data_IF_187781332727
#
_entry.id   IF_187781332727
#
_cell.length_a   1.000
_cell.length_b   1.000
_cell.length_c   1.000
_cell.angle_alpha   90.00
_cell.angle_beta   90.00
_cell.angle_gamma   90.00
#
_symmetry.space_group_name_H-M   'P 1'
#
loop_
_entity.id
_entity.type
_entity.pdbx_description
1 polymer ?
#
# COMPACT_ATOMS: atom_id res chain seq x y z
N UNK A 1 27.11 -12.66 14.89
CA UNK A 1 26.12 -13.36 14.39
C UNK A 1 25.14 -12.34 14.98
N UNK A 2 23.58 -12.12 14.21
CA UNK A 2 22.99 -11.04 14.46
C UNK A 2 21.56 -12.12 14.83
N UNK A 3 21.27 -11.61 16.58
CA UNK A 3 20.20 -12.09 17.15
C UNK A 3 18.93 -11.22 16.70
N UNK A 4 18.84 -11.26 15.37
CA UNK A 4 18.06 -10.15 14.90
C UNK A 4 16.62 -11.75 15.16
N UNK A 5 15.48 -10.79 15.18
CA UNK A 5 13.85 -11.85 15.10
C UNK A 5 13.07 -11.15 14.62
N UNK A 6 12.50 -11.42 13.78
CA UNK A 6 11.65 -10.60 13.12
C UNK A 6 10.41 -10.33 13.93
N UNK A 7 9.98 -9.15 13.83
CA UNK A 7 9.09 -8.22 15.08
C UNK A 7 7.97 -9.08 15.27
N UNK A 8 7.39 -9.45 13.99
CA UNK A 8 6.40 -9.96 13.68
C UNK A 8 6.20 -11.16 14.66
N UNK A 9 7.41 -12.19 14.77
CA UNK A 9 7.16 -13.24 15.68
C UNK A 9 7.72 -12.95 17.14
N UNK A 10 8.38 -12.07 17.48
CA UNK A 10 8.61 -11.32 18.56
C UNK A 10 7.23 -10.59 19.33
N UNK A 11 6.35 -10.59 18.58
CA UNK A 11 5.15 -9.88 18.84
C UNK A 11 3.89 -10.83 19.43
N UNK A 12 4.15 -11.79 18.47
CA UNK A 12 3.32 -12.84 18.55
C UNK A 12 3.67 -13.88 20.07
N UNK A 13 5.12 -14.18 19.92
CA UNK A 13 5.29 -14.74 21.67
C UNK A 13 4.78 -14.04 22.60
N UNK A 14 5.34 -12.54 22.45
CA UNK A 14 5.03 -11.65 23.88
C UNK A 14 3.56 -11.54 23.87
N UNK A 15 2.61 -11.82 22.96
CA UNK A 15 1.29 -11.71 23.06
C UNK A 15 0.59 -12.99 23.90
N UNK A 16 1.22 -14.43 23.24
CA UNK A 16 0.96 -15.54 24.06
C UNK A 16 1.23 -15.51 25.35
N UNK A 17 2.75 -15.05 25.21
CA UNK A 17 3.09 -15.36 26.36
C UNK A 17 3.28 -14.26 28.27
N UNK A 18 2.91 -13.24 27.70
CA UNK A 18 2.85 -11.81 28.69
C UNK A 18 1.19 -11.28 28.22
N UNK A 19 0.80 -10.40 27.11
CA UNK A 19 0.12 -9.98 27.14
C UNK A 19 -1.37 -10.83 27.54
N UNK A 20 -1.51 -12.26 26.58
CA UNK A 20 -3.08 -12.74 26.72
C UNK A 20 -3.42 -13.10 28.30
N UNK A 21 -2.31 -13.71 28.99
CA UNK A 21 -2.33 -13.85 30.53
C UNK A 21 -3.06 -12.55 31.08
N UNK A 22 -2.39 -11.51 31.12
CA UNK A 22 -3.00 -10.39 31.66
C UNK A 22 -4.38 -9.55 31.18
N UNK A 23 -4.89 -10.09 30.55
CA UNK A 23 -6.15 -10.04 29.78
C UNK A 23 -7.25 -11.35 29.49
N UNK A 24 -6.74 -12.04 30.17
CA UNK A 24 -8.00 -13.06 30.79
C UNK A 24 -9.29 -12.74 30.96
N UNK A 25 -10.28 -13.10 30.82
CA UNK A 25 -11.73 -12.82 30.74
C UNK A 25 -12.04 -11.18 30.35
N UNK A 26 -11.42 -10.85 29.41
CA UNK A 26 -11.76 -9.74 28.55
C UNK A 26 -11.73 -9.62 27.39
N UNK A 27 -13.10 -9.54 26.52
CA UNK A 27 -13.42 -9.82 25.20
C UNK A 27 -12.55 -9.20 24.37
N UNK A 28 -11.70 -8.94 23.82
CA UNK A 28 -10.86 -8.54 23.04
C UNK A 28 -10.05 -9.12 21.61
N UNK A 29 -9.63 -8.63 21.13
CA UNK A 29 -8.60 -8.93 19.94
C UNK A 29 -7.25 -8.07 20.00
N UNK A 30 -6.46 -8.94 19.73
CA UNK A 30 -4.73 -8.62 19.46
C UNK A 30 -4.06 -8.80 17.88
N UNK A 31 -3.26 -7.82 17.65
CA UNK A 31 -2.54 -8.31 16.25
C UNK A 31 -1.62 -7.54 16.17
N UNK A 32 -0.99 -7.36 15.75
CA UNK A 32 0.15 -6.21 14.95
C UNK A 32 0.03 -5.67 13.93
N UNK A 33 -0.38 -4.82 13.59
CA UNK A 33 -0.84 -4.00 12.52
C UNK A 33 -0.34 -2.47 12.77
N UNK A 34 -0.85 -1.80 11.23
CA UNK A 34 -0.23 -0.11 11.57
C UNK A 34 0.81 0.21 10.79
N UNK A 35 1.67 1.26 11.46
CA UNK A 35 2.51 1.32 11.01
C UNK A 35 3.94 0.82 11.70
N UNK A 36 5.14 0.42 10.98
CA UNK A 36 6.05 -0.51 10.93
C UNK A 36 6.51 -1.51 9.92
N UNK A 37 8.23 -1.45 9.26
CA UNK A 37 8.38 -2.34 8.58
C UNK A 37 8.42 -3.37 8.53
N UNK A 38 8.40 -4.15 10.09
CA UNK A 38 7.90 -5.51 10.23
C UNK A 38 6.42 -6.20 9.92
N UNK A 39 5.44 -4.95 9.98
CA UNK A 39 3.85 -5.30 9.86
C UNK A 39 4.09 -5.72 8.28
N UNK A 40 4.89 -5.23 7.52
CA UNK A 40 5.11 -5.69 5.58
C UNK A 40 6.21 -7.02 5.80
N UNK A 41 6.52 -7.21 6.89
CA UNK A 41 7.76 -8.35 6.92
C UNK A 41 9.57 -7.75 6.13
N UNK A 42 9.09 -6.43 6.52
CA UNK A 42 10.10 -5.71 5.47
C UNK A 42 11.56 -5.43 6.56
N UNK A 43 11.47 -5.64 7.82
CA UNK A 43 12.41 -5.02 8.77
C UNK A 43 13.47 -6.21 9.25
N UNK A 44 14.40 -5.61 9.33
CA UNK A 44 15.77 -5.89 9.20
C UNK A 44 16.88 -5.63 10.61
N UNK A 45 17.84 -6.54 11.11
CA UNK A 45 18.09 -5.82 12.10
C UNK A 45 18.92 -4.39 12.10
N UNK A 46 18.65 -3.47 11.29
CA UNK A 46 19.02 -1.96 11.27
C UNK A 46 17.73 -1.27 11.54
N UNK A 47 16.11 -2.01 11.31
CA UNK A 47 15.18 -1.35 11.86
C UNK A 47 14.41 -1.23 13.04
N UNK A 48 15.07 -2.06 13.93
CA UNK A 48 15.00 -2.62 15.40
C UNK A 48 15.25 -0.82 15.99
N UNK A 49 15.68 0.19 15.73
CA UNK A 49 16.09 1.45 16.11
C UNK A 49 14.47 2.67 16.05
N UNK A 50 13.73 2.05 15.16
CA UNK A 50 12.04 2.77 15.62
C UNK A 50 11.10 1.77 14.68
N UNK A 51 10.34 2.18 15.24
CA UNK A 51 8.79 1.07 15.06
C UNK A 51 9.20 -0.30 15.63
N UNK A 52 9.72 -0.54 16.32
CA UNK A 52 9.86 -1.86 16.18
C UNK A 52 10.33 -2.80 17.87
N UNK A 53 9.75 -3.92 18.29
CA UNK A 53 10.17 -4.61 19.56
C UNK A 53 8.86 -5.36 20.11
N UNK A 54 8.86 -5.59 21.09
CA UNK A 54 7.52 -6.97 21.28
C UNK A 54 6.51 -5.77 21.65
N UNK A 55 5.43 -5.75 19.98
CA UNK A 55 4.24 -4.69 20.08
C UNK A 55 3.25 -5.62 19.95
N UNK A 56 1.77 -4.83 20.81
CA UNK A 56 0.56 -5.69 20.63
C UNK A 56 -0.20 -4.47 20.49
N UNK A 57 -1.15 -4.34 19.48
CA UNK A 57 -2.38 -3.51 19.36
C UNK A 57 -3.33 -4.17 20.21
N UNK A 58 -4.13 -3.86 21.24
CA UNK A 58 -4.92 -4.75 21.98
C UNK A 58 -6.59 -4.18 21.82
N UNK A 59 -7.71 -4.46 21.15
CA UNK A 59 -8.59 -3.90 21.31
C UNK A 59 -9.76 -4.27 22.06
N UNK A 60 -10.29 -3.84 22.43
CA UNK A 60 -11.44 -3.61 23.81
C UNK A 60 -12.61 -2.74 23.70
N UNK A 61 -13.55 -2.73 24.06
CA UNK A 61 -15.07 -2.03 23.97
C UNK A 61 -14.47 -0.76 24.87
N UNK A 62 -14.89 0.94 24.16
CA UNK A 62 -14.25 1.80 24.61
C UNK A 62 -14.14 1.91 26.39
N UNK A 63 -15.25 1.82 26.96
CA UNK A 63 -15.53 2.11 28.44
C UNK A 63 -14.18 1.18 29.14
N UNK A 64 -13.93 -0.07 28.31
CA UNK A 64 -12.33 -1.12 29.18
C UNK A 64 -10.97 -0.43 29.26
N UNK A 65 -11.41 0.21 28.23
CA UNK A 65 -9.80 1.02 27.81
C UNK A 65 -8.83 0.95 28.88
N UNK A 66 -9.29 2.64 29.56
CA UNK A 66 -8.12 3.01 30.43
C UNK A 66 -8.15 2.05 31.10
N UNK A 67 -9.09 0.86 32.44
CA UNK A 67 -8.91 -0.41 32.77
C UNK A 67 -7.89 -1.34 32.25
N UNK A 68 -7.93 -1.92 30.82
CA UNK A 68 -7.41 -2.53 30.79
C UNK A 68 -5.74 -2.43 30.35
N UNK A 69 -5.88 -1.05 29.78
CA UNK A 69 -4.18 -0.38 29.82
C UNK A 69 -3.57 -0.37 31.13
N UNK A 70 -4.39 0.21 32.03
CA UNK A 70 -4.10 0.39 33.70
C UNK A 70 -3.41 -1.29 33.93
N UNK A 71 -3.99 -2.29 33.46
CA UNK A 71 -3.85 -3.67 34.21
C UNK A 71 -2.68 -4.41 33.22
N UNK A 72 -2.62 -3.42 32.28
CA UNK A 72 -1.60 -4.34 31.01
C UNK A 72 -0.48 -3.38 31.68
N UNK A 73 -0.10 -1.94 32.04
CA UNK A 73 0.86 -1.57 32.22
C UNK A 73 1.76 -1.61 33.42
N UNK A 74 0.81 -2.27 34.52
CA UNK A 74 0.96 -2.72 36.17
C UNK A 74 1.62 -4.30 35.48
N UNK A 75 1.44 -4.96 34.69
CA UNK A 75 1.46 -6.65 34.43
C UNK A 75 2.85 -6.53 33.23
N UNK A 76 3.06 -5.71 32.73
CA UNK A 76 4.12 -5.73 31.77
C UNK A 76 5.40 -6.07 32.26
N UNK A 77 6.38 -7.10 32.36
CA UNK A 77 7.77 -7.14 32.60
C UNK A 77 8.30 -5.88 31.80
N UNK A 78 10.28 -6.03 32.53
CA UNK A 78 10.66 -4.60 32.36
C UNK A 78 11.49 -5.03 30.38
N UNK A 79 11.42 -6.91 30.21
CA UNK A 79 12.28 -7.00 29.36
C UNK A 79 11.51 -8.24 28.49
N UNK A 80 10.98 -8.32 27.14
CA UNK A 80 10.95 -9.71 26.69
C UNK A 80 11.55 -10.01 25.60
N UNK A 81 12.13 -11.21 25.52
CA UNK A 81 13.00 -12.00 24.06
C UNK A 81 14.24 -10.97 24.54
N UNK A 82 15.03 -9.93 25.48
CA UNK A 82 16.46 -9.83 25.73
C UNK A 82 15.54 -8.36 24.92
N UNK A 83 14.70 -7.54 24.94
CA UNK A 83 14.23 -6.44 24.57
C UNK A 83 13.27 -5.85 25.62
N UNK A 84 13.76 -4.72 25.64
CA UNK A 84 12.40 -3.74 26.48
C UNK A 84 10.94 -3.66 26.08
N UNK A 85 9.98 -3.47 26.56
CA UNK A 85 8.47 -4.03 26.87
C UNK A 85 8.04 -2.71 26.63
N UNK A 86 8.88 -1.29 27.32
CA UNK A 86 8.78 -0.03 27.52
C UNK A 86 9.69 0.89 26.81
N UNK A 87 9.68 1.67 25.82
CA UNK A 87 10.61 1.92 24.58
C UNK A 87 10.52 3.20 23.99
N UNK A 88 11.04 4.17 24.29
CA UNK A 88 10.98 5.13 22.98
C UNK A 88 10.54 4.66 21.46
N UNK A 89 9.08 6.12 21.54
CA UNK A 89 8.60 5.77 19.88
C UNK A 89 8.39 7.31 20.08
N UNK A 90 8.92 7.60 18.65
CA UNK A 90 8.82 9.17 18.34
C UNK A 90 8.87 10.17 19.36
N UNK A 91 10.38 10.14 20.13
CA UNK A 91 9.97 11.14 21.35
C UNK A 91 9.70 10.49 22.61
N UNK A 92 8.69 9.67 22.68
CA UNK A 92 7.61 9.32 23.50
C UNK A 92 8.52 8.08 23.94
N UNK A 93 8.57 8.10 25.48
CA UNK A 93 8.77 6.67 26.22
C UNK A 93 7.37 6.01 26.26
N UNK A 94 7.02 4.65 25.60
CA UNK A 94 5.10 3.92 25.96
C UNK A 94 5.83 2.66 25.99
N UNK A 95 4.54 1.89 26.86
CA UNK A 95 4.54 0.96 26.55
C UNK A 95 4.08 0.23 25.07
N UNK A 96 4.68 -1.23 24.79
CA UNK A 96 4.77 -1.86 23.72
C UNK A 96 3.35 -2.33 22.94
N UNK A 97 2.38 -2.32 24.20
CA UNK A 97 1.12 -2.78 24.53
C UNK A 97 0.46 -1.45 24.38
N UNK A 98 0.01 -1.41 22.98
CA UNK A 98 -1.48 0.02 23.11
C UNK A 98 -3.10 -1.15 23.39
N UNK A 99 -3.43 -0.35 24.28
CA UNK A 99 -5.25 -0.95 23.99
C UNK A 99 -5.43 0.67 23.38
N UNK A 100 -6.76 -0.13 23.17
CA UNK A 100 -8.06 1.25 21.82
C UNK A 100 -9.58 0.27 21.92
N UNK A 101 -10.07 1.12 21.56
CA UNK A 101 -11.03 0.72 20.49
C UNK A 101 -11.18 0.84 19.82
N UNK A 102 -11.45 -0.64 18.28
CA UNK A 102 -11.28 -0.70 17.54
C UNK A 102 -12.04 0.05 16.55
N UNK A 103 -13.18 0.79 16.53
CA UNK A 103 -13.66 1.57 15.76
C UNK A 103 -12.89 3.90 15.58
N UNK A 104 -12.51 3.56 17.35
CA UNK A 104 -11.75 4.76 16.51
C UNK A 104 -10.27 4.82 16.52
N UNK A 105 -9.87 3.33 16.74
CA UNK A 105 -8.49 3.08 15.72
C UNK A 105 -8.61 3.48 14.11
N UNK A 106 -9.28 2.52 13.97
CA UNK A 106 -9.93 2.36 12.68
C UNK A 106 -10.05 3.93 12.07
N UNK A 107 -10.52 4.74 12.27
CA UNK A 107 -11.23 5.90 11.56
C UNK A 107 -10.06 6.93 12.20
N UNK A 108 -9.49 6.71 13.00
CA UNK A 108 -7.78 7.63 12.92
C UNK A 108 -6.88 6.87 12.00
N UNK A 109 -7.13 5.67 11.76
CA UNK A 109 -6.25 5.27 10.61
C UNK A 109 -6.77 5.63 8.85
N UNK A 110 -7.78 5.58 9.24
CA UNK A 110 -8.19 5.49 7.70
C UNK A 110 -9.31 6.79 7.41
N UNK A 111 -10.01 7.16 8.27
CA UNK A 111 -10.22 8.33 8.21
C UNK A 111 -12.06 7.89 8.17
N UNK A 112 -12.33 6.96 8.10
CA UNK A 112 -13.77 5.92 8.33
C UNK A 112 -13.51 4.33 8.93
N UNK A 113 -15.31 3.79 9.08
CA UNK A 113 -14.52 2.49 9.99
C UNK A 113 -15.56 1.37 8.80
N UNK A 114 -14.78 0.57 8.54
CA UNK A 114 -14.59 -0.41 7.34
C UNK A 114 -15.70 -1.32 8.19
N UNK A 115 -16.22 -1.29 8.93
CA UNK A 115 -17.20 -2.62 9.63
C UNK A 115 -18.80 -1.76 9.30
N UNK A 116 -18.65 -0.75 9.16
CA UNK A 116 -20.06 -0.09 8.60
C UNK A 116 -19.84 -0.15 7.30
N UNK A 117 -19.25 -0.50 6.70
CA UNK A 117 -19.43 -0.20 5.06
C UNK A 117 -18.50 0.46 4.35
N UNK A 118 -18.09 -0.25 3.13
CA UNK A 118 -16.70 1.21 2.79
C UNK A 118 -17.54 1.48 1.53
N UNK A 119 -17.46 3.26 1.37
CA UNK A 119 -17.88 3.98 0.41
C UNK A 119 -17.06 3.91 -0.73
N UNK A 120 -17.63 4.47 -2.05
CA UNK A 120 -16.45 4.97 -3.28
C UNK A 120 -15.63 5.85 -2.55
N UNK A 121 -15.40 7.03 -2.12
CA UNK A 121 -14.93 7.95 -1.40
C UNK A 121 -13.89 7.25 -0.41
N UNK A 122 -14.49 6.31 0.44
CA UNK A 122 -13.90 5.95 1.20
C UNK A 122 -12.55 4.50 0.91
N UNK A 123 -12.84 3.92 -0.26
CA UNK A 123 -11.80 3.18 -1.48
C UNK A 123 -10.66 4.53 -2.04
N UNK A 124 -11.73 5.14 -2.60
CA UNK A 124 -10.75 6.13 -3.69
C UNK A 124 -9.56 7.11 -2.14
N UNK A 125 -10.05 7.79 -0.95
CA UNK A 125 -9.07 8.59 0.10
C UNK A 125 -7.97 8.02 0.68
N UNK A 126 -8.18 6.30 1.28
CA UNK A 126 -7.73 5.52 2.10
C UNK A 126 -6.05 5.18 1.30
N UNK A 127 -5.36 6.02 1.99
CA UNK A 127 -3.77 5.93 1.35
C UNK A 127 -3.17 4.09 1.17
N UNK A 128 -3.14 3.63 -0.51
CA UNK A 128 -2.66 2.28 -0.60
C UNK A 128 -1.39 1.70 0.80
N UNK A 129 -1.06 2.67 1.60
CA UNK A 129 0.24 2.22 2.47
C UNK A 129 -0.58 2.21 4.09
N UNK A 130 -1.64 2.91 4.39
CA UNK A 130 -2.99 2.57 5.05
C UNK A 130 -3.63 1.55 4.96
N UNK A 131 -3.91 1.34 3.94
CA UNK A 131 -4.69 -0.59 3.30
C UNK A 131 -4.18 -1.23 3.70
N UNK A 132 -2.50 -1.41 2.83
CA UNK A 132 -1.69 -2.29 3.42
C UNK A 132 -1.19 -2.95 5.10
N UNK A 133 -1.14 -1.76 5.96
CA UNK A 133 -0.55 -1.64 7.02
C UNK A 133 -2.37 -2.15 8.24
N UNK A 134 -3.27 -1.98 8.04
CA UNK A 134 -4.55 -2.58 8.37
C UNK A 134 -4.94 -4.16 7.59
N UNK A 135 -4.33 -4.54 6.25
CA UNK A 135 -4.63 -5.19 5.95
C UNK A 135 -3.52 -6.89 5.77
N UNK A 136 -2.57 -5.88 6.30
CA UNK A 136 -1.15 -6.89 6.70
C UNK A 136 -0.69 -7.07 8.01
N UNK A 137 0.28 -7.37 8.33
CA UNK A 137 0.56 -8.10 9.65
C UNK A 137 0.00 -9.23 10.17
N UNK A 138 -0.34 -9.68 11.35
CA UNK A 138 -0.98 -10.20 12.09
C UNK A 138 -1.78 -10.20 13.16
N UNK A 139 -3.07 -11.03 12.80
CA UNK A 139 -3.96 -11.29 13.93
C UNK A 139 -3.88 -12.35 15.14
N UNK A 140 -2.98 -12.20 16.48
CA UNK A 140 -2.89 -13.28 17.20
C UNK A 140 -4.14 -13.88 17.94
N UNK A 141 -5.14 -12.91 17.85
CA UNK A 141 -6.75 -13.10 18.11
C UNK A 141 -7.64 -12.56 18.34
N UNK A 142 -9.30 -13.02 17.54
CA UNK A 142 -9.87 -11.80 17.61
C UNK A 142 -10.97 -12.53 18.28
N UNK A 143 -11.63 -11.84 19.35
CA UNK A 143 -12.62 -12.43 19.93
C UNK A 143 -13.63 -11.29 20.55
N UNK A 144 -13.50 -10.09 19.72
CA UNK A 144 -14.97 -9.29 19.14
C UNK A 144 -16.20 -9.55 18.83
N UNK A 145 -16.13 -10.54 18.07
CA UNK A 145 -16.78 -11.69 17.60
C UNK A 145 -17.41 -10.81 15.92
N UNK A 146 -18.39 -10.94 15.42
CA UNK A 146 -18.96 -10.98 14.09
C UNK A 146 -18.43 -9.22 13.54
N UNK A 147 -18.21 -8.08 14.78
CA UNK A 147 -17.59 -6.88 14.39
C UNK A 147 -16.56 -6.66 14.66
N UNK A 148 -15.61 -7.55 14.61
CA UNK A 148 -13.78 -7.73 14.80
C UNK A 148 -13.47 -7.51 13.96
N UNK A 149 -11.80 -7.41 14.71
CA UNK A 149 -10.76 -6.81 13.19
C UNK A 149 -10.61 -7.47 11.88
N UNK A 150 -11.02 -9.14 12.35
CA UNK A 150 -10.90 -10.02 10.65
C UNK A 150 -12.47 -9.51 10.02
N UNK A 151 -13.19 -9.08 10.39
CA UNK A 151 -14.68 -8.22 9.78
C UNK A 151 -13.95 -7.33 9.19
N UNK A 152 -13.39 -5.89 10.11
CA UNK A 152 -12.66 -5.21 9.10
C UNK A 152 -11.59 -5.29 8.14
N UNK A 153 -10.54 -6.11 8.60
CA UNK A 153 -9.65 -6.90 7.32
C UNK A 153 -10.40 -7.45 6.20
N UNK A 154 -11.66 -8.10 6.06
CA UNK A 154 -12.38 -8.78 5.13
C UNK A 154 -12.69 -7.56 4.19
N UNK A 155 -13.26 -6.48 5.13
CA UNK A 155 -13.98 -5.41 3.96
C UNK A 155 -12.79 -4.47 3.18
N UNK A 156 -11.62 -4.95 3.67
CA UNK A 156 -10.55 -4.20 3.46
C UNK A 156 -9.63 -4.62 2.11
N UNK A 157 -10.03 -6.02 1.88
CA UNK A 157 -9.12 -7.44 1.56
C UNK A 157 -8.43 -7.04 -0.09
N UNK A 158 -9.72 -6.44 -0.39
CA UNK A 158 -9.34 -5.78 -1.97
C UNK A 158 -10.59 -5.01 -2.67
N UNK A 159 -10.39 -4.09 -3.14
CA UNK A 159 -11.42 -3.24 -4.09
C UNK A 159 -12.19 -4.00 -4.52
N UNK A 160 -14.07 -3.64 -4.54
CA UNK A 160 -14.70 -3.72 -5.60
C UNK A 160 -14.34 -4.15 -6.75
N UNK A 161 -14.66 -4.42 -8.08
CA UNK A 161 -14.18 -4.24 -9.17
C UNK A 161 -14.37 -3.74 -10.11
N UNK A 162 -15.11 -2.50 -9.98
CA UNK A 162 -15.23 -1.55 -10.87
C UNK A 162 -14.63 -0.18 -10.72
N UNK A 163 -14.28 -0.26 -8.90
CA UNK A 163 -13.49 0.44 -8.57
C UNK A 163 -12.14 -0.12 -8.38
N UNK A 164 -11.99 -1.45 -8.62
CA UNK A 164 -10.59 -1.82 -9.30
C UNK A 164 -10.16 -1.59 -10.70
N UNK A 165 -11.11 -1.53 -11.50
CA UNK A 165 -10.94 -1.53 -13.18
C UNK A 165 -10.21 0.23 -13.14
N UNK A 166 -11.15 1.47 -11.84
CA UNK A 166 -11.38 2.49 -12.54
C UNK A 166 -9.56 3.23 -11.86
N UNK A 167 -9.16 2.00 -10.74
CA UNK A 167 -7.73 2.63 -10.00
C UNK A 167 -6.41 1.90 -11.02
N UNK A 168 -7.07 1.03 -11.41
CA UNK A 168 -5.91 0.45 -12.53
C UNK A 168 -6.00 1.14 -13.72
N UNK A 169 -6.98 1.81 -14.64
CA UNK A 169 -7.13 2.89 -15.57
C UNK A 169 -6.51 3.50 -15.35
N UNK A 170 -6.81 4.95 -14.22
CA UNK A 170 -5.60 5.57 -13.66
C UNK A 170 -4.09 5.41 -13.73
N UNK A 171 -3.85 4.17 -13.43
CA UNK A 171 -2.25 3.71 -13.09
C UNK A 171 -2.31 3.50 -14.48
N UNK A 172 -2.74 3.40 -15.66
CA UNK A 172 -2.30 3.17 -16.74
C UNK A 172 -2.12 4.69 -17.46
N UNK A 173 -3.33 5.47 -16.97
CA UNK A 173 -3.09 6.90 -17.31
C UNK A 173 -1.97 7.46 -17.05
N UNK A 174 -1.75 7.45 -15.60
CA UNK A 174 -0.34 8.12 -15.69
C UNK A 174 0.94 7.62 -16.36
N UNK A 175 0.95 6.37 -17.01
CA UNK A 175 1.75 6.01 -18.07
C UNK A 175 2.08 6.94 -19.10
N UNK A 176 0.69 6.64 -19.67
CA UNK A 176 0.15 6.94 -20.97
C UNK A 176 0.74 8.40 -21.20
N UNK A 177 0.43 9.69 -19.80
CA UNK A 177 1.06 10.85 -19.72
C UNK A 177 2.40 10.73 -20.12
N UNK A 178 2.94 10.10 -20.03
CA UNK A 178 4.51 10.23 -19.31
C UNK A 178 5.38 9.58 -20.62
N UNK A 179 4.45 8.11 -21.01
CA UNK A 179 5.87 7.52 -22.04
C UNK A 179 6.33 7.79 -22.98
N UNK A 180 6.20 8.88 -24.05
CA UNK A 180 6.94 9.10 -24.95
C UNK A 180 7.96 10.61 -24.80
N UNK A 181 7.69 10.50 -23.73
CA UNK A 181 8.56 12.07 -23.20
C UNK A 181 10.07 11.53 -22.97
N UNK A 182 10.52 10.17 -22.11
CA UNK A 182 11.49 9.56 -22.26
C UNK A 182 12.66 9.73 -23.58
N UNK A 183 11.74 9.58 -24.72
CA UNK A 183 12.21 9.86 -25.81
C UNK A 183 12.96 10.80 -26.32
N UNK A 184 11.33 11.99 -26.22
CA UNK A 184 11.60 13.21 -26.13
C UNK A 184 12.59 14.19 -25.99
N UNK A 185 12.82 14.17 -24.46
CA UNK A 185 13.90 14.42 -23.72
C UNK A 185 15.49 13.95 -24.31
N UNK A 186 15.16 12.94 -24.76
CA UNK A 186 16.64 12.29 -25.53
C UNK A 186 16.98 12.96 -26.71
N UNK A 187 16.23 13.41 -27.38
CA UNK A 187 15.74 13.91 -28.62
C UNK A 187 16.66 15.30 -28.49
N UNK A 188 16.38 15.93 -27.78
CA UNK A 188 16.66 17.48 -27.50
C UNK A 188 18.52 17.30 -26.60
N UNK A 189 18.78 16.47 -26.47
CA UNK A 189 20.36 16.21 -25.78
C UNK A 189 19.88 16.53 -24.09
N UNK A 190 18.33 15.89 -23.39
CA UNK A 190 18.19 16.37 -22.29
C UNK A 190 18.16 14.92 -21.60
N UNK A 191 19.49 14.12 -21.04
CA UNK A 191 19.07 12.63 -20.69
C UNK A 191 19.05 12.95 -19.18
N UNK A 192 19.36 14.21 -18.50
CA UNK A 192 18.69 14.12 -17.08
C UNK A 192 16.93 13.55 -17.17
N UNK A 193 16.52 15.23 -17.63
CA UNK A 193 14.96 14.85 -18.21
C UNK A 193 14.32 13.31 -18.35
N UNK A 194 14.71 12.77 -19.42
CA UNK A 194 14.62 11.56 -19.57
C UNK A 194 14.94 10.41 -18.28
N UNK A 195 16.23 10.40 -17.92
CA UNK A 195 16.50 9.74 -16.25
C UNK A 195 15.45 10.07 -15.23
N UNK A 196 14.88 10.91 -14.93
CA UNK A 196 13.66 11.60 -14.17
C UNK A 196 12.21 10.70 -14.75
N UNK A 197 11.70 11.06 -16.04
CA UNK A 197 10.82 10.57 -16.65
C UNK A 197 10.76 9.03 -16.73
N UNK A 198 12.28 8.55 -16.46
CA UNK A 198 12.16 6.80 -16.85
C UNK A 198 12.10 6.41 -15.28
N UNK A 199 12.63 6.98 -14.37
CA UNK A 199 12.74 6.27 -12.89
C UNK A 199 11.02 6.58 -12.40
N UNK A 200 10.08 7.85 -12.86
CA UNK A 200 9.08 8.55 -12.43
C UNK A 200 8.19 7.14 -13.42
N UNK A 201 8.35 6.38 -13.84
CA UNK A 201 7.53 5.06 -15.16
C UNK A 201 8.05 4.25 -14.60
N UNK A 202 8.90 3.95 -13.99
CA UNK A 202 9.39 2.76 -13.51
C UNK A 202 8.58 2.49 -12.28
N UNK A 203 8.66 3.65 -11.35
CA UNK A 203 7.66 3.31 -10.24
C UNK A 203 6.17 3.42 -10.56
N UNK A 204 5.38 3.92 -11.56
CA UNK A 204 4.17 3.58 -11.95
C UNK A 204 3.90 2.13 -12.49
N UNK A 205 4.98 1.61 -13.19
CA UNK A 205 4.76 0.38 -13.47
C UNK A 205 4.82 -0.77 -12.21
N UNK A 206 5.95 -0.32 -11.20
CA UNK A 206 5.94 -1.61 -10.29
C UNK A 206 4.69 -1.42 -9.30
N UNK A 207 3.95 0.14 -9.00
CA UNK A 207 2.45 0.34 -8.60
C UNK A 207 1.63 -0.35 -9.40
N UNK A 208 1.64 -0.88 -10.65
CA UNK A 208 0.26 -1.07 -11.38
C UNK A 208 0.47 -2.88 -11.60
N UNK A 209 1.73 -3.00 -11.55
CA UNK A 209 2.07 -4.85 -11.36
C UNK A 209 1.67 -4.90 -10.02
N UNK A 210 1.63 -4.76 -8.64
CA UNK A 210 1.24 -4.81 -7.80
C UNK A 210 -0.11 -4.78 -7.20
N UNK A 211 -0.86 -3.90 -8.34
CA UNK A 211 -2.32 -3.68 -8.18
C UNK A 211 -2.88 -4.57 -8.94
N UNK A 212 -1.96 -5.25 -9.87
CA UNK A 212 -2.72 -6.38 -11.18
C UNK A 212 -2.88 -7.39 -10.08
N UNK A 213 -2.01 -7.68 -8.95
CA UNK A 213 -1.42 -8.83 -8.20
C UNK A 213 -2.18 -8.85 -6.98
N UNK A 214 -3.05 -7.74 -6.70
CA UNK A 214 -4.16 -7.43 -5.37
C UNK A 214 -2.90 -7.03 -4.14
N UNK A 215 -2.49 -6.20 -4.32
CA UNK A 215 -1.58 -6.14 -3.61
C UNK A 215 -1.34 -4.55 -3.44
N UNK A 216 -1.97 -4.04 -1.80
CA UNK A 216 -0.95 -2.70 -1.86
C UNK A 216 -0.19 -2.37 -1.89
N UNK A 217 0.13 -1.37 -3.10
CA UNK A 217 1.67 -0.87 -2.86
C UNK A 217 1.80 0.24 -1.54
N UNK A 218 3.48 -0.22 -0.96
CA UNK A 218 3.69 0.33 0.02
C UNK A 218 4.76 1.68 -0.25
N UNK A 219 4.92 2.07 0.35
CA UNK A 219 5.77 3.87 0.91
C UNK A 219 6.75 3.74 -0.01
N UNK A 220 7.24 4.36 -0.60
CA UNK A 220 8.48 4.53 -1.87
C UNK A 220 9.63 3.52 -1.37
N UNK A 221 9.72 3.72 -0.01
CA UNK A 221 11.76 2.72 0.12
C UNK A 221 11.41 1.79 -0.19
N UNK A 222 9.98 0.86 -0.30
CA UNK A 222 9.82 -1.08 -0.14
C UNK A 222 9.10 -1.06 -1.38
N UNK A 223 9.09 -0.10 -2.33
CA UNK A 223 8.33 -0.74 -3.61
C UNK A 223 9.24 -1.63 -4.39
N UNK A 224 10.07 -1.28 -4.45
CA UNK A 224 11.15 -2.06 -5.16
C UNK A 224 11.46 -3.59 -4.26
N UNK A 225 11.63 -3.71 -3.12
CA UNK A 225 11.69 -5.07 -2.35
C UNK A 225 9.81 -5.71 -2.37
N UNK A 226 8.98 -5.21 -2.61
CA UNK A 226 7.55 -5.56 -2.70
C UNK A 226 7.15 -6.06 -3.71
N UNK A 227 7.71 -5.40 -5.02
CA UNK A 227 7.88 -6.26 -6.16
C UNK A 227 8.62 -7.50 -6.67
N UNK A 228 10.09 -7.13 -5.89
CA UNK A 228 10.45 -8.85 -6.13
C UNK A 228 10.15 -9.87 -5.18
N UNK A 229 9.30 -9.50 -4.37
CA UNK A 229 8.29 -10.47 -3.45
C UNK A 229 7.10 -11.31 -4.14
N UNK A 230 6.74 -10.55 -5.21
CA UNK A 230 5.75 -10.72 -6.16
C UNK A 230 6.22 -12.01 -7.02
N UNK A 231 5.21 -13.57 -6.95
CA UNK A 231 5.67 -14.91 -7.77
C UNK A 231 6.14 -14.19 -9.14
N UNK A 232 6.77 -14.91 -10.61
CA UNK A 232 7.29 -14.21 -11.26
C UNK A 232 7.30 -13.21 -11.71
N UNK A 233 8.33 -11.97 -11.11
CA UNK A 233 8.47 -10.26 -11.16
C UNK A 233 9.70 -10.60 -11.38
N UNK A 234 10.44 -11.54 -11.41
CA UNK A 234 12.05 -11.09 -11.60
C UNK A 234 12.38 -10.47 -13.19
N UNK A 235 12.02 -10.55 -14.08
CA UNK A 235 12.21 -10.24 -15.78
C UNK A 235 12.03 -8.91 -15.55
N UNK A 236 10.87 -8.64 -15.18
CA UNK A 236 10.05 -7.32 -14.62
C UNK A 236 10.96 -5.92 -13.94
N UNK A 237 11.41 -6.92 -13.03
CA UNK A 237 12.45 -5.95 -11.88
C UNK A 237 13.70 -5.58 -12.72
N UNK A 238 14.29 -6.70 -13.92
CA UNK A 238 15.76 -7.05 -14.33
C UNK A 238 14.93 -5.28 -15.33
N UNK A 239 14.29 -5.51 -16.31
CA UNK A 239 13.81 -4.73 -17.20
C UNK A 239 13.61 -3.15 -16.49
N UNK A 240 13.19 -3.28 -15.49
CA UNK A 240 13.03 -1.93 -14.60
C UNK A 240 14.11 -1.07 -14.25
N UNK A 241 15.26 -2.17 -13.64
CA UNK A 241 16.28 -2.00 -12.99
C UNK A 241 17.34 -1.45 -14.35
N UNK A 242 17.01 -2.01 -15.47
CA UNK A 242 18.03 -1.71 -16.51
C UNK A 242 17.21 -0.56 -17.02
N UNK A 243 16.61 0.25 -17.05
CA UNK A 243 16.24 1.48 -17.31
C UNK A 243 16.26 2.56 -16.11
N UNK A 244 16.30 2.53 -15.16
CA UNK A 244 16.44 3.38 -14.02
C UNK A 244 18.06 3.60 -14.38
N UNK A 245 18.74 2.40 -14.57
CA UNK A 245 20.33 2.29 -14.48
C UNK A 245 20.87 3.29 -15.76
N UNK A 246 20.27 3.13 -17.15
CA UNK A 246 21.03 3.46 -18.07
C UNK A 246 21.21 4.80 -18.44
N UNK A 247 22.03 5.14 -19.12
CA UNK A 247 23.53 6.53 -19.08
C UNK A 247 22.31 7.57 -21.20
N UNK A 248 21.89 6.12 -21.12
CA UNK A 248 21.21 6.70 -23.05
C UNK A 248 19.59 6.94 -22.55
N UNK A 249 19.15 7.70 -23.33
CA UNK A 249 17.43 7.56 -23.25
C UNK A 249 17.65 6.24 -24.13
N UNK A 250 18.09 5.81 -25.03
CA UNK A 250 17.83 4.42 -26.09
C UNK A 250 17.66 3.75 -25.04
N UNK A 251 18.61 2.90 -24.28
CA UNK A 251 18.85 2.32 -23.43
C UNK A 251 17.57 1.86 -22.36
N UNK A 252 17.21 3.33 -22.01
CA UNK A 252 16.54 3.38 -20.81
C UNK A 252 14.70 3.16 -21.45
N UNK A 253 14.40 3.60 -23.10
CA UNK A 253 13.46 2.90 -23.56
C UNK A 253 13.12 1.65 -23.67
N UNK A 254 14.46 1.12 -24.38
CA UNK A 254 14.62 -0.45 -24.74
C UNK A 254 13.84 -1.02 -22.80
N UNK A 255 14.22 -0.69 -21.67
CA UNK A 255 13.89 -1.23 -20.51
C UNK A 255 12.36 -1.09 -20.25
N UNK A 256 12.27 0.17 -20.36
CA UNK A 256 10.72 0.39 -20.29
C UNK A 256 9.36 -0.17 -21.47
N UNK A 257 10.27 -0.28 -22.26
CA UNK A 257 9.26 -1.31 -23.35
C UNK A 257 9.27 -2.56 -22.97
N UNK A 258 10.11 -3.18 -22.58
CA UNK A 258 10.17 -4.71 -22.40
C UNK A 258 9.89 -4.41 -20.85
N UNK A 259 9.63 -3.89 -19.76
CA UNK A 259 8.57 -3.81 -19.17
C UNK A 259 7.19 -3.93 -19.33
N UNK A 260 6.76 -3.22 -20.31
CA UNK A 260 5.44 -2.35 -20.90
C UNK A 260 4.86 -3.79 -20.99
N UNK A 261 5.71 -4.86 -21.95
CA UNK A 261 4.80 -6.05 -22.43
C UNK A 261 4.71 -6.58 -21.51
N UNK A 262 5.47 -6.72 -20.53
CA UNK A 262 5.06 -8.02 -19.76
C UNK A 262 3.85 -7.49 -18.17
N UNK A 263 3.91 -6.18 -17.99
CA UNK A 263 2.53 -5.56 -17.42
C UNK A 263 1.05 -5.34 -18.42
N UNK A 264 1.47 -5.46 -19.33
CA UNK A 264 0.20 -5.37 -20.64
C UNK A 264 -0.24 -6.87 -20.63
N UNK A 265 0.91 -7.76 -20.32
CA UNK A 265 0.31 -9.24 -20.40
C UNK A 265 -0.27 -9.87 -19.22
N UNK A 266 0.06 -8.85 -18.05
CA UNK A 266 -0.17 -9.23 -16.54
C UNK A 266 -1.61 -8.60 -16.64
N UNK A 267 -1.92 -7.44 -16.88
CA UNK A 267 -3.01 -6.72 -17.48
C UNK A 267 -4.39 -7.67 -18.10
N UNK A 268 -4.08 -8.20 -19.47
CA UNK A 268 -4.81 -9.32 -20.02
C UNK A 268 -5.11 -10.52 -19.15
N UNK A 269 -4.01 -11.02 -18.50
CA UNK A 269 -4.52 -12.42 -17.54
C UNK A 269 -5.59 -11.74 -16.21
N UNK A 270 -6.04 -10.80 -15.83
CA UNK A 270 -6.50 -10.39 -14.76
C UNK A 270 -7.82 -10.39 -15.55
N UNK A 271 -8.33 -10.32 -16.55
CA UNK A 271 -9.21 -10.21 -17.19
C UNK A 271 -10.61 -9.53 -16.74
N UNK A 272 -10.10 -7.86 -17.01
CA UNK A 272 -11.08 -7.24 -16.23
C UNK A 272 -11.57 -5.96 -17.56
N UNK A 273 -11.28 -6.35 -18.46
CA UNK A 273 -11.43 -6.06 -19.86
C UNK A 273 -11.23 -6.98 -21.24
N UNK A 274 -11.55 -6.19 -22.11
CA UNK A 274 -11.13 -7.50 -23.36
C UNK A 274 -9.55 -7.11 -23.67
N UNK A 275 -9.11 -8.39 -24.16
CA UNK A 275 -7.50 -8.54 -24.27
C UNK A 275 -7.19 -8.01 -25.15
N UNK A 276 -5.90 -7.01 -24.74
CA UNK A 276 -5.72 -6.34 -25.79
C UNK A 276 -3.92 -6.64 -26.53
N UNK A 277 -3.56 -5.46 -27.75
CA UNK A 277 -2.16 -6.36 -27.69
C UNK A 277 -1.18 -5.74 -27.10
N UNK A 278 -0.03 -6.62 -26.55
CA UNK A 278 0.40 -6.63 -25.60
C UNK A 278 2.16 -5.83 -26.29
N UNK A 279 2.36 -5.76 -27.57
CA UNK A 279 3.57 -5.10 -28.25
C UNK A 279 3.61 -3.37 -27.95
N UNK A 280 4.88 -3.04 -27.65
CA UNK A 280 5.20 -1.50 -28.26
C UNK A 280 4.69 -0.87 -29.93
N UNK A 281 4.86 -0.29 -29.34
CA UNK A 281 4.99 0.98 -30.92
C UNK A 281 5.26 1.94 -30.61
N UNK A 282 5.44 2.69 -32.16
CA UNK A 282 5.77 4.05 -32.86
C UNK A 282 4.84 5.37 -31.65
N UNK A 283 4.86 6.30 -31.38
CA UNK A 283 3.97 7.09 -30.69
C UNK A 283 3.84 8.03 -32.12
N UNK A 284 2.73 7.69 -32.54
CA UNK A 284 2.57 8.03 -34.08
C UNK A 284 2.93 8.17 -35.09
N UNK A 285 3.41 9.20 -35.67
CA UNK A 285 5.20 9.45 -36.82
C UNK A 285 6.33 9.50 -36.18
N UNK A 286 6.29 9.93 -34.45
CA UNK A 286 7.41 9.82 -33.80
C UNK A 286 8.45 8.60 -33.44
N UNK A 287 9.54 8.40 -33.51
CA UNK A 287 10.20 7.32 -33.64
C UNK A 287 10.59 6.75 -32.12
N UNK A 288 9.35 7.37 -31.36
CA UNK A 288 9.47 6.74 -29.62
C UNK A 288 8.75 5.28 -29.32
N UNK A 289 9.10 4.42 -29.17
CA UNK A 289 8.40 3.05 -28.29
C UNK A 289 7.89 3.45 -27.00
N UNK A 290 6.40 3.21 -27.09
CA UNK A 290 4.89 3.27 -26.43
C UNK A 290 4.17 2.45 -26.37
N UNK A 291 3.76 1.84 -25.23
CA UNK A 291 2.61 0.48 -24.54
C UNK A 291 1.24 1.04 -25.42
N UNK A 292 1.23 2.60 -25.65
CA UNK A 292 0.14 3.22 -25.90
C UNK A 292 -0.99 2.63 -24.96
N UNK A 293 -0.76 3.38 -23.83
CA UNK A 293 -1.13 2.86 -22.43
C UNK A 293 -2.86 3.81 -22.07
N UNK A 294 -3.10 4.75 -23.14
CA UNK A 294 -4.25 4.96 -23.25
C UNK A 294 -5.48 4.17 -23.60
N UNK A 295 -4.91 2.80 -24.40
CA UNK A 295 -5.77 1.20 -24.89
C UNK A 295 -6.73 1.19 -23.70
N UNK A 296 -5.40 0.55 -23.05
CA UNK A 296 -5.65 0.00 -21.47
C UNK A 296 -6.98 1.05 -20.25
N UNK A 297 -6.21 2.44 -20.44
CA UNK A 297 -7.47 3.34 -19.42
C UNK A 297 -8.83 3.40 -20.30
N UNK A 298 -8.91 3.23 -21.95
CA UNK A 298 -10.07 3.18 -22.29
C UNK A 298 -10.59 1.58 -22.28
N UNK A 299 -10.11 0.86 -22.68
CA UNK A 299 -10.97 -0.57 -22.25
C UNK A 299 -11.17 -0.96 -20.74
N UNK A 300 -10.67 -0.37 -19.87
CA UNK A 300 -11.15 -0.62 -18.77
C UNK A 300 -12.14 0.52 -18.20
N UNK A 301 -11.94 1.64 -18.28
CA UNK A 301 -13.20 2.34 -18.21
C UNK A 301 -14.55 1.78 -18.54
N UNK A 302 -14.56 1.35 -20.26
CA UNK A 302 -15.51 0.98 -20.87
C UNK A 302 -16.19 -0.45 -20.37
N UNK A 303 -15.90 -0.94 -19.31
CA UNK A 303 -15.53 -1.83 -18.87
C UNK A 303 -16.20 -1.96 -17.68
N UNK A 304 -16.49 -0.47 -16.49
CA UNK A 304 -17.40 0.04 -15.58
C UNK A 304 -18.70 -0.01 -15.60
N UNK A 305 -18.90 -1.10 -14.83
CA UNK A 305 -20.55 -0.98 -15.23
C UNK A 305 -21.20 0.11 -14.10
N UNK A 306 -20.69 0.67 -13.14
CA UNK A 306 -21.20 1.59 -11.70
C UNK A 306 -21.25 2.79 -12.57
N UNK A 307 -22.27 3.78 -12.93
CA UNK A 307 -22.51 5.03 -13.57
C UNK A 307 -22.34 6.23 -12.56
N UNK A 308 -22.09 5.81 -11.55
CA UNK A 308 -20.77 6.47 -10.53
C UNK A 308 -19.37 6.86 -10.63
N UNK A 309 -18.89 5.42 -10.89
CA UNK A 309 -17.69 5.27 -11.11
C UNK A 309 -16.84 5.86 -12.44
N UNK A 310 -17.77 5.30 -13.11
CA UNK A 310 -17.81 5.51 -14.76
C UNK A 310 -17.74 6.93 -15.15
N UNK A 311 -18.29 7.72 -14.48
CA UNK A 311 -18.56 8.89 -14.54
C UNK A 311 -17.61 10.29 -13.50
N UNK A 312 -16.24 9.55 -12.78
CA UNK A 312 -15.25 9.87 -12.42
C UNK A 312 -14.22 10.56 -13.57
N UNK A 313 -13.62 11.68 -13.43
CA UNK A 313 -12.58 11.91 -14.19
C UNK A 313 -11.52 10.90 -13.84
N UNK A 314 -10.77 10.65 -14.75
CA UNK A 314 -9.50 9.75 -14.74
C UNK A 314 -8.15 10.24 -14.28
N UNK A 315 -8.14 10.69 -13.16
CA UNK A 315 -7.40 11.08 -12.17
C UNK A 315 -6.92 10.35 -10.65
N UNK A 316 -7.46 9.42 -10.62
CA UNK A 316 -7.43 8.27 -9.62
C UNK A 316 -7.34 8.59 -8.44
N UNK A 317 -6.80 7.24 -6.87
CA UNK A 317 -6.58 7.63 -5.61
C UNK A 317 -6.10 8.32 -5.65
N UNK A 318 -6.12 8.40 -4.03
CA UNK A 318 -5.09 9.56 -3.46
C UNK A 318 -3.31 9.77 -3.17
N UNK A 319 -2.85 8.89 -3.99
CA UNK A 319 -1.86 8.10 -4.48
C UNK A 319 -1.53 8.22 -5.63
N UNK A 320 -2.41 8.17 -6.15
CA UNK A 320 -2.09 8.81 -7.50
C UNK A 320 -2.52 10.31 -7.97
N UNK A 321 -2.86 10.88 -6.62
CA UNK A 321 -3.39 12.39 -6.72
C UNK A 321 -2.03 13.18 -6.61
N UNK A 322 -1.17 12.47 -5.49
CA UNK A 322 -0.24 13.29 -4.55
C UNK A 322 0.76 12.05 -3.98
N UNK A 323 1.92 12.64 -4.17
CA UNK A 323 3.16 11.51 -2.87
C UNK A 323 3.45 12.75 -2.24
N UNK A 324 2.40 13.49 -1.41
CA UNK A 324 2.76 14.20 -0.01
C UNK A 324 2.68 13.48 0.84
N UNK A 325 3.63 13.11 1.82
CA UNK A 325 3.21 12.35 3.06
C UNK A 325 2.84 13.19 3.51
N UNK A 326 2.67 14.35 4.09
CA UNK A 326 1.58 15.10 4.86
C UNK A 326 0.62 14.81 4.69
N UNK A 327 -0.18 15.06 3.21
CA UNK A 327 -1.37 14.47 2.90
C UNK A 327 -1.84 13.50 3.36
N UNK A 328 -0.68 12.00 2.78
CA UNK A 328 -1.22 10.82 2.75
C UNK A 328 -1.19 9.62 4.15
N UNK A 329 -0.60 11.05 4.97
CA UNK A 329 -0.11 10.44 6.47
C UNK A 329 -1.57 11.11 7.24
N UNK A 330 -2.25 11.62 7.17
CA UNK A 330 -3.70 12.82 7.88
C UNK A 330 -5.10 12.01 7.14
N UNK A 331 -5.69 11.44 7.57
CA UNK A 331 -6.98 10.70 6.64
C UNK A 331 -7.76 11.81 6.36
N UNK A 332 -8.01 12.91 7.10
CA UNK A 332 -8.93 13.73 7.05
C UNK A 332 -8.69 14.97 5.79
N UNK A 333 -7.44 15.07 5.71
CA UNK A 333 -6.55 16.06 4.02
C UNK A 333 -6.92 14.99 3.47
N UNK A 334 -6.30 13.65 2.97
CA UNK A 334 -6.42 12.82 2.05
C UNK A 334 -8.25 12.51 1.60
N UNK A 335 -9.11 12.42 2.46
CA UNK A 335 -10.43 12.65 1.96
C UNK A 335 -10.73 13.66 1.38
N UNK A 336 -10.52 15.08 2.07
CA UNK A 336 -11.20 16.42 1.48
C UNK A 336 -10.42 16.73 -0.36
N UNK A 337 -8.94 16.10 -0.30
CA UNK A 337 -8.54 16.39 -1.81
C UNK A 337 -9.19 15.37 -2.57
N UNK A 338 -9.12 14.05 -2.24
CA UNK A 338 -10.16 13.16 -3.10
C UNK A 338 -11.40 13.46 -3.42
N UNK A 339 -12.26 13.68 -2.26
CA UNK A 339 -13.71 14.40 -2.52
C UNK A 339 -13.44 15.63 -3.27
N UNK A 340 -12.29 16.70 -3.02
CA UNK A 340 -12.69 17.79 -4.23
C UNK A 340 -11.56 17.22 -5.73
N UNK A 341 -11.00 16.63 -5.97
CA UNK A 341 -10.45 15.89 -7.37
C UNK A 341 -11.18 15.19 -8.10
N UNK A 342 -12.22 14.62 -7.69
CA UNK A 342 -13.34 13.57 -7.77
C UNK A 342 -14.77 14.50 -8.10
N UNK A 343 -14.95 14.75 -7.73
CA UNK A 343 -16.20 15.63 -7.06
C UNK A 343 -17.04 14.65 -6.27
N UNK A 344 -16.83 14.07 -5.37
CA UNK A 344 -17.82 13.21 -4.31
C UNK A 344 -18.11 14.36 -3.09
N UNK A 345 -18.71 13.49 -2.98
CA UNK A 345 -19.65 14.69 -1.55
C UNK A 345 -19.04 13.73 -0.16
N UNK A 346 -18.17 14.61 0.61
CA UNK A 346 -17.08 13.98 1.52
C UNK A 346 -17.85 13.59 2.75
#
# INVERSE_FOLDING_TARGET
MSNFVPGIELSRAFYGEVVAPLVSGVSHSAALIGPGSEVLEFDTARSTDHDWGPRVLLFVAAERVAEVEAKVAAGLPERFGGFPTVFPYHERVRPGVTVADLGEWLVGRLGFDPREGVSLLDWLSAPWQRLAEVTGGEVFFDGLGERGLEAARAALRWYPQDVWRYVLACQWQRICQEEPFVGRCGEVGDELGSAVLGARLAREVMRLALLLRRRYPPYGKWLGSALARLPGSAELGESLGAAVAARSWRERQEGLSAAYGRVAALQNRVALAERLDEGVRGFFDRPFQVIGAGRFVEALMASVSDPVVRGLPVTGCVDQLSDSVDLLVAPGRARAVTAAALGLTA
#
